data_IF_188174433986
#
_entry.id   IF_188174433986
#
_cell.length_a   1.000
_cell.length_b   1.000
_cell.length_c   1.000
_cell.angle_alpha   90.00
_cell.angle_beta   90.00
_cell.angle_gamma   90.00
#
_symmetry.space_group_name_H-M   'P 1'
#
loop_
_entity.id
_entity.type
_entity.pdbx_description
1 polymer ?
#
# COMPACT_ATOMS: atom_id res chain seq x y z
N UNK A 1 17.63 -5.25 24.97
CA UNK A 1 17.16 -6.26 24.07
C UNK A 1 15.47 -6.11 24.23
N UNK A 2 14.81 -6.55 25.32
CA UNK A 2 13.06 -6.63 25.67
C UNK A 2 12.68 -4.90 25.33
N UNK A 3 13.67 -4.08 26.04
CA UNK A 3 12.98 -2.71 26.12
C UNK A 3 13.29 -2.30 24.26
N UNK A 4 14.17 -2.52 24.32
CA UNK A 4 14.46 -1.63 22.64
C UNK A 4 13.29 -2.29 21.41
N UNK A 5 12.80 -3.89 21.97
CA UNK A 5 11.76 -4.42 20.68
C UNK A 5 10.46 -3.25 21.24
N UNK A 6 9.72 -3.33 22.30
CA UNK A 6 9.20 -2.77 22.51
C UNK A 6 8.87 -1.41 22.02
N UNK A 7 10.19 -0.65 21.94
CA UNK A 7 10.15 0.99 21.66
C UNK A 7 9.76 1.09 20.19
N UNK A 8 10.98 0.02 19.24
CA UNK A 8 9.82 -0.23 17.84
C UNK A 8 9.51 -0.72 17.46
N UNK A 9 8.68 -1.51 18.23
CA UNK A 9 6.98 -1.78 17.92
C UNK A 9 5.78 -1.04 18.27
N UNK A 10 6.09 -0.08 19.08
CA UNK A 10 5.31 1.39 19.44
C UNK A 10 5.30 2.15 18.53
N UNK A 11 6.56 2.26 17.79
CA UNK A 11 7.41 3.60 17.04
C UNK A 11 6.71 3.36 16.01
N UNK A 12 6.80 2.10 15.26
CA UNK A 12 6.16 1.55 13.67
C UNK A 12 5.10 1.34 14.32
N UNK A 13 3.97 0.71 14.75
CA UNK A 13 2.53 0.91 15.19
C UNK A 13 1.80 1.95 14.50
N UNK A 14 3.09 3.23 15.49
CA UNK A 14 2.49 4.54 15.46
C UNK A 14 2.46 5.11 14.04
N UNK A 15 3.58 5.12 13.69
CA UNK A 15 3.91 5.28 12.44
C UNK A 15 3.10 4.74 11.33
N UNK A 16 2.67 3.33 11.20
CA UNK A 16 1.68 2.85 10.41
C UNK A 16 0.15 3.42 10.24
N UNK A 17 -0.13 4.06 11.59
CA UNK A 17 -1.12 4.61 12.11
C UNK A 17 -1.12 5.97 11.17
N UNK A 18 -0.22 6.62 11.32
CA UNK A 18 -0.11 8.03 10.85
C UNK A 18 -0.10 7.81 8.78
N UNK A 19 0.14 6.70 8.76
CA UNK A 19 0.46 6.64 6.79
C UNK A 19 -0.79 6.02 6.62
N UNK A 20 -1.85 5.24 7.47
CA UNK A 20 -2.68 4.98 7.09
C UNK A 20 -4.07 6.59 7.42
N UNK A 21 -3.80 6.85 8.39
CA UNK A 21 -4.32 8.43 8.01
C UNK A 21 -4.24 9.61 7.14
N UNK A 22 -2.90 9.33 6.89
CA UNK A 22 -2.54 10.42 5.56
C UNK A 22 -2.99 9.71 4.20
N UNK A 23 -3.26 8.34 4.27
CA UNK A 23 -3.97 7.58 2.54
C UNK A 23 -4.94 7.87 2.84
N UNK A 24 -6.23 7.23 3.65
CA UNK A 24 -7.86 7.95 3.82
C UNK A 24 -8.22 9.22 3.59
N UNK A 25 -6.94 10.19 3.88
CA UNK A 25 -7.79 11.59 4.06
C UNK A 25 -7.33 12.06 2.86
N UNK A 26 -6.09 11.66 2.10
CA UNK A 26 -5.58 12.27 0.48
C UNK A 26 -6.31 11.21 -0.50
N UNK A 27 -6.93 10.14 -0.65
CA UNK A 27 -7.82 9.27 -1.29
C UNK A 27 -9.16 9.88 -1.17
N UNK A 28 -9.37 10.04 -2.72
CA UNK A 28 -11.09 10.92 -2.63
C UNK A 28 -11.41 9.68 -3.01
N UNK A 29 -12.29 8.82 -2.15
CA UNK A 29 -12.80 7.49 -2.19
C UNK A 29 -14.26 7.49 -3.41
N UNK A 30 -15.17 8.64 -3.38
CA UNK A 30 -15.79 8.69 -4.30
C UNK A 30 -15.48 8.88 -5.13
N UNK A 31 -14.69 9.69 -5.79
CA UNK A 31 -14.03 9.80 -7.26
C UNK A 31 -13.26 8.66 -7.47
N UNK A 32 -12.88 7.68 -7.31
CA UNK A 32 -12.53 6.61 -6.71
C UNK A 32 -13.71 5.54 -7.62
N UNK A 33 -14.51 5.94 -6.47
CA UNK A 33 -16.05 4.68 -7.21
C UNK A 33 -16.35 5.12 -8.33
N UNK A 34 -16.59 6.47 -8.74
CA UNK A 34 -17.52 7.03 -10.38
C UNK A 34 -16.17 6.61 -11.30
N UNK A 35 -15.36 6.73 -11.43
CA UNK A 35 -14.51 6.37 -12.41
C UNK A 35 -14.17 5.06 -12.59
N UNK A 36 -14.09 4.06 -11.49
CA UNK A 36 -14.16 2.38 -11.70
C UNK A 36 -16.10 2.23 -11.96
N UNK A 37 -16.75 2.82 -11.80
CA UNK A 37 -18.29 2.78 -12.30
C UNK A 37 -18.18 3.10 -13.90
N UNK A 38 -17.47 3.94 -14.65
CA UNK A 38 -17.43 4.63 -15.49
C UNK A 38 -16.58 4.02 -16.57
N UNK A 39 -15.69 2.98 -16.17
CA UNK A 39 -14.41 2.04 -16.81
C UNK A 39 -15.55 0.83 -16.82
N UNK A 40 -16.38 0.21 -15.79
CA UNK A 40 -17.28 -0.49 -16.37
C UNK A 40 -18.61 0.06 -17.26
N UNK A 41 -18.83 0.43 -17.26
CA UNK A 41 -19.69 1.23 -18.44
C UNK A 41 -19.21 1.39 -20.05
N UNK A 42 -17.71 1.85 -19.69
CA UNK A 42 -17.28 1.81 -21.06
C UNK A 42 -16.70 0.45 -21.76
N UNK A 43 -16.43 -0.60 -20.51
CA UNK A 43 -15.81 -1.99 -20.85
C UNK A 43 -17.10 -3.09 -21.83
N UNK A 44 -18.81 -2.41 -21.30
CA UNK A 44 -19.89 -3.16 -21.74
C UNK A 44 -20.31 -2.29 -22.98
N UNK A 45 -19.47 -0.99 -23.80
CA UNK A 45 -19.77 -0.38 -24.81
C UNK A 45 -18.82 -0.64 -25.70
N UNK A 46 -17.81 -1.18 -25.20
CA UNK A 46 -16.50 -1.93 -26.09
C UNK A 46 -16.63 -2.83 -26.90
N UNK A 47 -17.51 -3.92 -25.97
CA UNK A 47 -18.27 -5.20 -25.91
C UNK A 47 -19.48 -5.12 -26.84
N UNK A 48 -19.80 -4.07 -26.89
CA UNK A 48 -21.38 -4.02 -27.94
C UNK A 48 -21.23 -3.14 -29.29
N UNK A 49 -19.68 -2.35 -29.50
CA UNK A 49 -19.52 -1.38 -30.43
C UNK A 49 -19.08 -2.26 -31.24
N UNK A 50 -19.40 -2.29 -32.94
CA UNK A 50 -18.72 -3.43 -33.81
C UNK A 50 -17.86 -2.68 -34.39
N UNK A 51 -17.61 -1.37 -34.90
CA UNK A 51 -17.12 -0.24 -35.54
C UNK A 51 -15.66 -0.20 -34.70
N UNK A 52 -14.91 -0.84 -35.67
CA UNK A 52 -13.13 -0.41 -34.92
C UNK A 52 -12.62 0.92 -34.45
N UNK A 53 -12.91 2.14 -35.15
CA UNK A 53 -12.89 2.96 -34.77
C UNK A 53 -13.78 3.87 -33.52
N UNK A 54 -15.01 3.59 -33.54
CA UNK A 54 -15.76 3.62 -31.96
C UNK A 54 -14.89 2.92 -31.07
N UNK A 55 -14.52 1.32 -31.39
CA UNK A 55 -13.59 0.83 -30.23
C UNK A 55 -12.17 1.47 -29.84
N UNK A 56 -11.46 1.87 -30.67
CA UNK A 56 -10.19 2.39 -30.40
C UNK A 56 -10.55 4.14 -29.72
N UNK A 57 -11.48 4.54 -30.08
CA UNK A 57 -11.09 5.99 -29.16
C UNK A 57 -12.15 5.61 -27.58
N UNK A 58 -13.00 4.46 -27.76
CA UNK A 58 -13.62 4.12 -26.31
C UNK A 58 -12.46 3.38 -25.65
N UNK A 59 -11.69 3.10 -26.00
CA UNK A 59 -10.51 2.64 -25.37
C UNK A 59 -9.31 3.10 -25.11
N UNK A 60 -8.98 4.43 -25.66
CA UNK A 60 -8.29 5.47 -25.37
C UNK A 60 -9.44 6.04 -24.25
N UNK A 61 -10.13 6.21 -24.22
CA UNK A 61 -11.17 6.79 -22.86
C UNK A 61 -11.11 5.64 -21.87
N UNK A 62 -10.89 4.51 -22.05
CA UNK A 62 -10.80 3.67 -20.72
C UNK A 62 -9.59 4.03 -20.41
N UNK A 63 -8.36 4.20 -21.47
CA UNK A 63 -6.94 4.24 -20.41
C UNK A 63 -6.78 5.89 -19.63
N UNK A 64 -7.57 7.16 -20.06
CA UNK A 64 -7.31 8.25 -19.85
C UNK A 64 -8.29 7.85 -18.31
N UNK A 65 -8.92 7.39 -18.20
CA UNK A 65 -9.81 7.38 -17.06
C UNK A 65 -9.01 6.31 -15.80
N UNK A 66 -8.48 5.62 -16.44
CA UNK A 66 -7.26 4.57 -15.83
C UNK A 66 -6.10 5.33 -15.15
N UNK A 67 -5.45 6.08 -16.11
CA UNK A 67 -4.26 6.92 -15.60
C UNK A 67 -5.01 8.01 -14.67
N UNK A 68 -5.99 8.28 -14.44
CA UNK A 68 -6.61 9.33 -13.55
C UNK A 68 -6.40 8.33 -12.35
N UNK A 69 -7.36 7.45 -12.08
CA UNK A 69 -7.37 6.72 -11.19
C UNK A 69 -6.27 6.12 -10.40
N UNK A 70 -5.19 5.98 -11.33
CA UNK A 70 -3.98 5.98 -10.74
C UNK A 70 -2.84 7.00 -10.37
N UNK A 71 -3.31 8.20 -10.78
CA UNK A 71 -2.83 9.51 -10.59
C UNK A 71 -3.42 9.73 -8.83
N UNK A 72 -4.83 9.65 -8.89
CA UNK A 72 -5.78 9.84 -7.51
C UNK A 72 -5.14 8.73 -6.60
N UNK A 73 -4.82 7.28 -7.00
CA UNK A 73 -4.02 6.79 -5.77
C UNK A 73 -2.46 6.34 -5.93
N UNK A 74 -1.74 6.73 -6.79
CA UNK A 74 -0.29 6.84 -6.83
C UNK A 74 0.32 8.07 -5.62
N UNK A 75 -0.30 9.27 -5.73
CA UNK A 75 -0.77 10.40 -5.36
C UNK A 75 -0.37 10.44 -3.83
N UNK A 76 -1.30 9.70 -3.25
CA UNK A 76 -1.10 9.42 -1.54
C UNK A 76 -0.55 8.21 -1.20
N UNK A 77 -0.29 7.46 -2.47
CA UNK A 77 0.88 6.07 -2.14
C UNK A 77 1.80 6.97 -2.05
N UNK A 78 2.76 7.70 -2.77
CA UNK A 78 3.97 8.06 -2.86
C UNK A 78 3.93 9.02 -1.50
N UNK A 79 3.03 9.92 -1.65
CA UNK A 79 3.13 10.97 -0.07
C UNK A 79 3.44 10.10 1.06
N UNK A 80 2.44 9.04 1.12
CA UNK A 80 2.78 7.58 2.03
C UNK A 80 3.91 6.93 2.62
N UNK A 81 4.34 6.88 0.98
CA UNK A 81 5.19 6.48 1.39
C UNK A 81 6.82 7.15 2.12
N UNK A 82 6.42 8.81 1.90
CA UNK A 82 7.94 9.58 2.66
C UNK A 82 8.01 9.03 4.06
N UNK A 83 6.90 8.99 4.84
CA UNK A 83 7.45 8.68 6.57
C UNK A 83 7.82 7.81 6.64
N UNK A 84 7.21 6.48 6.03
CA UNK A 84 7.95 4.85 5.92
C UNK A 84 9.05 4.73 5.90
N UNK A 85 9.78 5.61 4.51
CA UNK A 85 10.91 5.47 3.75
C UNK A 85 11.90 6.16 5.31
N UNK A 86 11.73 7.67 5.76
CA UNK A 86 12.14 8.66 6.75
C UNK A 86 12.40 7.36 7.67
N UNK A 87 11.15 6.86 8.42
CA UNK A 87 11.25 5.76 9.88
C UNK A 87 12.00 4.47 9.04
N UNK A 88 12.72 4.12 8.24
CA UNK A 88 13.34 3.00 7.48
C UNK A 88 15.28 3.67 8.16
N UNK A 89 14.92 4.75 7.07
CA UNK A 89 16.81 5.40 7.26
C UNK A 89 16.35 5.51 9.05
N UNK A 90 15.92 6.10 9.75
CA UNK A 90 16.00 6.28 11.33
C UNK A 90 15.79 4.66 12.23
N UNK A 91 15.31 3.55 11.86
CA UNK A 91 15.24 2.26 11.93
C UNK A 91 17.00 1.61 11.77
N UNK A 92 17.48 2.13 10.36
CA UNK A 92 18.48 1.51 9.92
C UNK A 92 19.81 2.05 11.18
N UNK A 93 19.61 3.04 11.79
CA UNK A 93 20.52 3.50 12.13
C UNK A 93 20.98 3.22 13.85
N UNK A 94 19.40 2.94 14.12
CA UNK A 94 19.35 2.69 15.25
C UNK A 94 19.19 1.21 15.88
N UNK A 95 19.14 0.04 14.82
CA UNK A 95 18.96 -0.85 14.94
C UNK A 95 19.93 -1.73 14.02
N UNK A 96 21.16 -0.80 13.98
CA UNK A 96 21.61 -2.01 12.68
C UNK A 96 22.21 -3.22 13.07
N UNK A 97 22.65 -3.48 14.42
CA UNK A 97 22.95 -4.58 15.35
C UNK A 97 21.93 -5.39 15.39
N UNK A 98 20.73 -5.54 15.08
CA UNK A 98 19.73 -6.14 15.57
C UNK A 98 19.48 -7.17 14.80
N UNK A 99 19.64 -8.46 14.99
CA UNK A 99 19.81 -9.30 14.19
C UNK A 99 18.40 -11.03 15.14
N UNK A 100 17.21 -11.04 14.54
CA UNK A 100 16.38 -11.75 14.65
C UNK A 100 16.71 -13.52 14.35
N UNK A 101 16.67 -14.13 15.89
CA UNK A 101 16.77 -15.69 15.25
C UNK A 101 15.02 -15.91 15.16
N UNK A 102 14.63 -16.62 14.06
CA UNK A 102 13.24 -17.34 14.25
C UNK A 102 13.61 -18.85 14.97
N UNK A 103 12.17 -19.23 15.61
CA UNK A 103 12.10 -20.59 16.40
C UNK A 103 11.75 -21.93 14.48
N UNK A 104 11.92 -21.37 13.63
CA UNK A 104 11.53 -21.90 12.39
C UNK A 104 11.90 -20.99 11.22
N UNK A 105 13.40 -22.05 10.72
CA UNK A 105 13.41 -21.30 9.34
C UNK A 105 12.97 -21.00 8.14
N UNK A 106 13.31 -20.07 7.45
CA UNK A 106 12.27 -19.69 6.46
C UNK A 106 13.47 -19.79 4.78
N UNK A 107 12.33 -20.95 4.16
CA UNK A 107 12.71 -21.40 2.62
C UNK A 107 13.47 -19.87 2.45
N UNK A 108 14.26 -19.81 1.80
CA UNK A 108 15.49 -18.81 1.13
C UNK A 108 16.03 -18.12 1.91
N UNK A 109 15.40 -18.07 2.99
CA UNK A 109 16.28 -16.79 3.82
C UNK A 109 16.69 -17.07 4.97
N UNK A 110 16.35 -18.05 5.50
CA UNK A 110 17.06 -18.83 6.58
C UNK A 110 16.63 -18.25 8.09
N UNK A 111 17.28 -18.94 9.24
CA UNK A 111 16.66 -18.74 10.78
C UNK A 111 17.08 -17.51 11.39
N UNK A 112 17.79 -16.71 10.59
CA UNK A 112 18.08 -15.20 10.92
C UNK A 112 17.35 -14.12 10.06
N UNK A 113 17.07 -13.50 10.64
CA UNK A 113 16.59 -12.36 9.86
C UNK A 113 16.59 -10.98 10.43
N UNK A 114 17.40 -9.90 10.27
CA UNK A 114 18.02 -8.59 10.48
C UNK A 114 16.69 -7.59 10.94
N UNK A 115 17.25 -7.00 11.12
CA UNK A 115 15.70 -5.40 11.68
C UNK A 115 15.07 -5.31 10.56
N UNK A 116 15.40 -5.50 9.33
CA UNK A 116 14.79 -4.26 7.92
C UNK A 116 13.85 -6.02 7.55
N UNK A 117 14.04 -7.48 7.80
CA UNK A 117 13.17 -8.19 7.47
C UNK A 117 11.91 -8.12 9.01
N UNK A 118 12.08 -8.28 9.84
CA UNK A 118 11.41 -7.64 11.09
C UNK A 118 10.60 -6.91 10.75
N UNK A 119 10.88 -5.32 10.05
CA UNK A 119 10.20 -4.09 10.15
C UNK A 119 9.33 -4.23 8.85
N UNK A 120 9.77 -5.35 7.72
CA UNK A 120 8.95 -5.70 6.76
C UNK A 120 7.45 -6.45 6.92
N UNK A 121 7.72 -7.31 7.85
CA UNK A 121 6.96 -8.54 8.19
C UNK A 121 5.85 -7.73 9.36
N UNK A 122 6.54 -7.42 10.33
CA UNK A 122 5.27 -6.30 10.91
C UNK A 122 4.57 -5.25 10.40
N UNK A 123 5.50 -4.92 9.64
CA UNK A 123 4.48 -3.88 8.62
C UNK A 123 3.66 -4.02 7.90
N UNK A 124 3.50 -5.44 7.38
CA UNK A 124 2.53 -6.11 6.12
C UNK A 124 1.62 -6.67 7.35
N UNK A 125 2.15 -7.29 8.33
CA UNK A 125 0.70 -8.03 9.16
C UNK A 125 -0.23 -6.45 9.87
N UNK A 126 0.46 -5.78 10.59
CA UNK A 126 -0.03 -4.43 10.74
C UNK A 126 -0.59 -3.92 9.99
N UNK A 127 -0.55 -4.04 8.95
CA UNK A 127 -1.52 -3.34 7.72
C UNK A 127 -2.18 -4.03 7.39
N UNK A 128 -2.76 -5.45 7.29
CA UNK A 128 -3.97 -6.12 7.55
C UNK A 128 -4.85 -6.07 8.42
N UNK A 129 -4.26 -5.72 9.68
CA UNK A 129 -4.83 -6.01 11.01
C UNK A 129 -6.14 -4.18 10.50
N UNK A 130 -4.57 -3.40 10.46
CA UNK A 130 -5.55 -2.08 10.88
C UNK A 130 -6.62 -1.79 8.95
N UNK A 131 -6.56 -2.38 8.12
CA UNK A 131 -7.27 -2.12 7.16
C UNK A 131 -8.45 -2.60 7.52
N UNK A 132 -8.73 -3.60 8.26
CA UNK A 132 -9.81 -4.72 9.01
C UNK A 132 -10.19 -3.71 9.60
N UNK A 133 -9.73 -2.69 10.37
CA UNK A 133 -10.21 -2.00 11.55
C UNK A 133 -11.04 -0.29 11.57
N UNK A 134 -10.35 -0.28 9.88
CA UNK A 134 -10.49 0.84 9.67
C UNK A 134 -11.61 0.94 8.62
N UNK A 135 -11.91 -0.30 8.15
CA UNK A 135 -13.34 -0.85 7.01
C UNK A 135 -12.63 -0.30 5.61
N UNK A 136 -11.45 -0.54 5.69
CA UNK A 136 -10.90 -0.16 4.10
C UNK A 136 -10.60 -1.01 3.40
N UNK A 137 -11.43 -2.04 3.68
CA UNK A 137 -11.72 -3.36 3.06
C UNK A 137 -11.74 -3.45 1.33
N UNK A 138 -11.95 -2.39 0.83
CA UNK A 138 -12.55 -2.34 -0.72
C UNK A 138 -11.99 -1.35 -1.48
N UNK A 139 -10.95 -1.59 -1.69
CA UNK A 139 -10.30 -1.53 -2.98
C UNK A 139 -10.21 -2.67 -4.50
#
# INVERSE_FOLDING_TARGET
MVTELWMLVLGTSGLSLLTLLIQKRLVDLDLVRSIKADIKKLEKEIKETKSEEKKLSKLSKQIDLQKKMLGLTMKPMMLSSLPVLLAVVFLSSAFEALVVTLPVALPFIGAQIGWFGVFIMVSVLSTLVFRKFLGLDFY
#
